data_IF_907474125382
#
_entry.id   IF_907474125382
#
_cell.length_a   1.000
_cell.length_b   1.000
_cell.length_c   1.000
_cell.angle_alpha   90.00
_cell.angle_beta   90.00
_cell.angle_gamma   90.00
#
_symmetry.space_group_name_H-M   'P 1'
#
loop_
_entity.id
_entity.type
_entity.pdbx_description
1 polymer ?
#
# COMPACT_ATOMS: atom_id res chain seq x y z
N UNK A 1 27.34 10.52 6.99
CA UNK A 1 26.01 10.55 6.88
C UNK A 1 25.01 10.23 8.02
N UNK A 2 25.71 10.99 9.47
CA UNK A 2 24.96 11.38 10.52
C UNK A 2 24.52 12.71 10.77
N UNK A 3 24.91 13.60 9.94
CA UNK A 3 24.45 15.20 9.51
C UNK A 3 23.11 14.95 8.46
N UNK A 4 22.72 14.03 7.86
CA UNK A 4 22.15 13.59 6.82
C UNK A 4 20.57 13.28 7.56
N UNK A 5 20.97 12.38 9.20
CA UNK A 5 20.09 11.83 9.66
C UNK A 5 19.06 13.16 10.35
N UNK A 6 20.09 13.76 11.17
CA UNK A 6 19.61 14.84 11.77
C UNK A 6 18.88 16.15 11.09
N UNK A 7 19.40 16.16 9.92
CA UNK A 7 18.49 17.38 8.78
C UNK A 7 16.82 15.95 8.53
N UNK A 8 17.02 15.04 8.59
CA UNK A 8 15.68 14.11 8.29
C UNK A 8 14.67 14.28 9.50
N UNK A 9 15.42 14.24 10.37
CA UNK A 9 14.81 14.16 11.99
C UNK A 9 14.46 15.82 12.18
N UNK A 10 14.86 16.62 11.97
CA UNK A 10 14.77 17.94 12.10
C UNK A 10 13.31 18.11 10.71
N UNK A 11 12.97 18.22 9.96
CA UNK A 11 12.22 18.02 9.02
C UNK A 11 11.12 17.19 9.47
N UNK A 12 11.17 15.55 10.05
CA UNK A 12 9.91 15.24 10.41
C UNK A 12 9.62 15.85 11.39
N UNK A 13 10.56 16.22 12.72
CA UNK A 13 9.53 17.32 13.39
C UNK A 13 8.62 18.72 13.00
N UNK A 14 9.36 19.12 11.82
CA UNK A 14 8.65 19.96 11.46
C UNK A 14 7.38 19.62 10.63
N UNK A 15 7.10 18.68 9.68
CA UNK A 15 6.56 17.78 9.39
C UNK A 15 5.46 17.03 10.33
N UNK A 16 5.68 16.84 11.57
CA UNK A 16 4.90 16.28 12.75
C UNK A 16 4.25 17.68 13.25
N UNK A 17 5.01 18.94 13.50
CA UNK A 17 4.61 19.93 14.31
C UNK A 17 3.39 20.88 13.21
N UNK A 18 3.24 20.26 11.30
CA UNK A 18 2.49 20.86 10.74
C UNK A 18 1.60 19.80 10.94
N UNK A 19 1.63 18.61 10.61
CA UNK A 19 0.50 18.12 10.73
C UNK A 19 -0.60 18.34 12.27
N UNK A 20 0.43 18.03 13.07
CA UNK A 20 -0.34 18.53 14.65
C UNK A 20 -1.29 20.08 14.49
N UNK A 21 -0.81 20.92 14.28
CA UNK A 21 -1.06 21.85 13.83
C UNK A 21 -2.43 22.39 12.90
N UNK A 22 -2.03 21.75 11.43
CA UNK A 22 -3.27 22.02 10.62
C UNK A 22 -3.94 20.20 10.16
N UNK A 23 -3.41 19.11 10.43
CA UNK A 23 -3.89 18.29 10.44
C UNK A 23 -5.57 17.73 10.74
N UNK A 24 -5.67 18.63 12.14
CA UNK A 24 -7.05 18.65 12.83
C UNK A 24 -8.20 19.56 11.65
N UNK A 25 -7.75 20.76 11.27
CA UNK A 25 -8.26 21.31 10.28
C UNK A 25 -8.71 20.50 8.78
N UNK A 26 -7.37 19.74 7.96
CA UNK A 26 -7.35 19.38 7.13
C UNK A 26 -8.47 18.23 7.57
N UNK A 27 -8.14 17.31 8.41
CA UNK A 27 -9.13 16.18 8.77
C UNK A 27 -10.49 16.40 8.66
N UNK A 28 -11.12 17.95 9.45
CA UNK A 28 -12.13 17.96 9.74
C UNK A 28 -12.81 18.22 8.30
N UNK A 29 -12.21 19.17 7.61
CA UNK A 29 -12.24 19.29 6.08
C UNK A 29 -12.78 18.27 4.89
N UNK A 30 -11.75 17.15 5.43
CA UNK A 30 -11.99 15.88 4.42
C UNK A 30 -13.07 15.32 5.10
N UNK A 31 -13.19 15.34 6.28
CA UNK A 31 -14.38 14.46 6.54
C UNK A 31 -15.73 15.02 6.28
N UNK A 32 -16.20 16.32 6.55
CA UNK A 32 -17.17 17.17 5.73
C UNK A 32 -17.25 16.97 4.54
N UNK A 33 -16.50 17.04 3.78
CA UNK A 33 -16.37 16.82 1.82
C UNK A 33 -17.15 15.34 1.90
N UNK A 34 -16.67 14.38 2.71
CA UNK A 34 -16.88 13.12 2.80
C UNK A 34 -17.83 12.51 3.28
N UNK A 35 -18.69 13.67 4.06
CA UNK A 35 -19.98 13.01 4.52
C UNK A 35 -21.12 12.28 4.44
N UNK A 36 -20.92 12.24 2.99
CA UNK A 36 -22.06 11.58 1.84
C UNK A 36 -21.62 9.82 2.46
N UNK A 37 -20.10 9.73 2.90
CA UNK A 37 -19.79 8.17 3.04
C UNK A 37 -19.66 7.44 4.24
N UNK A 38 -20.12 8.63 5.66
CA UNK A 38 -19.88 8.31 6.81
C UNK A 38 -21.46 7.67 6.92
N UNK A 39 -21.76 6.82 7.62
CA UNK A 39 -22.92 6.58 8.12
C UNK A 39 -22.55 6.89 9.62
N UNK A 40 -24.46 7.62 9.87
CA UNK A 40 -24.32 8.17 11.18
C UNK A 40 -25.79 7.02 11.20
N UNK A 41 -25.70 7.03 12.61
CA UNK A 41 -25.06 7.07 14.17
C UNK A 41 -24.19 6.30 13.84
N UNK A 42 -22.39 6.48 14.48
CA UNK A 42 -21.45 5.80 14.55
C UNK A 42 -21.75 4.95 15.49
N UNK A 43 -22.82 3.71 16.17
CA UNK A 43 -22.80 2.80 16.65
C UNK A 43 -21.92 1.63 16.42
N UNK A 44 -21.62 0.73 17.71
CA UNK A 44 -20.90 -0.04 17.86
C UNK A 44 -21.33 -1.69 16.89
N UNK A 45 -23.09 -1.53 16.85
CA UNK A 45 -23.50 -2.23 15.76
C UNK A 45 -23.33 -2.26 14.27
N UNK A 46 -23.67 -0.91 13.83
CA UNK A 46 -23.08 -0.27 12.38
C UNK A 46 -21.81 -0.30 12.50
N UNK A 47 -20.87 -0.28 12.98
CA UNK A 47 -19.65 -0.53 12.65
C UNK A 47 -19.17 -1.81 12.13
N UNK A 48 -20.01 -2.31 13.77
CA UNK A 48 -19.84 -4.30 12.98
C UNK A 48 -20.44 -4.63 11.80
N UNK A 49 -21.41 -4.27 11.11
CA UNK A 49 -22.07 -4.62 10.37
C UNK A 49 -21.39 -4.08 8.56
N UNK A 50 -20.76 -2.50 8.51
CA UNK A 50 -19.89 -2.11 7.95
C UNK A 50 -18.44 -3.24 7.59
N UNK A 51 -18.27 -3.37 8.73
CA UNK A 51 -17.11 -4.26 8.62
C UNK A 51 -17.05 -5.64 8.07
N UNK A 52 -18.32 -6.22 8.54
CA UNK A 52 -18.86 -7.79 7.69
C UNK A 52 -19.52 -7.05 6.35
N UNK A 53 -20.10 -6.06 5.81
CA UNK A 53 -20.27 -5.78 4.52
C UNK A 53 -18.79 -5.52 4.01
N UNK A 54 -17.72 -5.10 4.78
CA UNK A 54 -16.81 -4.45 4.00
C UNK A 54 -15.56 -6.32 3.86
N UNK A 55 -15.80 -7.24 4.48
CA UNK A 55 -15.17 -8.35 4.63
C UNK A 55 -15.84 -9.00 3.25
N UNK A 56 -17.40 -8.83 3.11
CA UNK A 56 -18.25 -9.43 2.02
C UNK A 56 -17.70 -9.31 0.77
N UNK A 57 -18.00 -7.55 0.66
CA UNK A 57 -17.20 -6.92 -0.79
C UNK A 57 -16.08 -7.51 -1.11
N UNK A 58 -15.22 -7.42 -0.62
CA UNK A 58 -13.90 -7.72 -0.56
C UNK A 58 -13.81 -9.25 -1.30
N UNK A 59 -14.73 -10.26 -0.18
CA UNK A 59 -14.27 -11.41 -0.33
C UNK A 59 -14.98 -11.42 -2.00
N UNK A 60 -16.16 -11.22 -2.17
CA UNK A 60 -17.05 -11.17 -3.55
C UNK A 60 -15.99 -10.45 -4.74
N UNK A 61 -14.99 -9.72 -4.72
CA UNK A 61 -14.31 -8.98 -5.29
C UNK A 61 -13.17 -10.06 -5.86
N UNK A 62 -12.63 -11.16 -4.81
CA UNK A 62 -11.32 -12.03 -4.95
C UNK A 62 -11.53 -12.78 -6.44
N UNK A 63 -12.58 -13.21 -6.95
CA UNK A 63 -12.74 -13.94 -8.21
C UNK A 63 -12.65 -13.45 -9.11
N UNK A 64 -13.27 -11.74 -9.37
CA UNK A 64 -12.88 -10.95 -10.40
C UNK A 64 -11.65 -10.68 -10.64
N UNK A 65 -10.81 -10.41 -9.52
CA UNK A 65 -9.62 -9.92 -9.53
C UNK A 65 -8.91 -11.38 -9.71
N UNK A 66 -8.95 -12.54 -9.27
CA UNK A 66 -8.64 -13.40 -9.93
C UNK A 66 -8.49 -13.85 -11.45
N UNK A 67 -9.66 -13.64 -12.49
CA UNK A 67 -9.78 -13.62 -13.69
C UNK A 67 -8.72 -12.48 -14.09
N UNK A 68 -8.75 -11.19 -13.87
CA UNK A 68 -7.73 -10.55 -14.34
C UNK A 68 -6.46 -11.06 -14.18
N UNK A 69 -6.14 -11.33 -12.85
CA UNK A 69 -4.83 -12.08 -12.69
C UNK A 69 -4.05 -13.06 -13.98
N UNK A 70 -5.09 -14.19 -13.78
CA UNK A 70 -5.14 -14.58 -15.01
C UNK A 70 -4.80 -14.93 -16.50
N UNK A 71 -5.51 -13.61 -16.73
CA UNK A 71 -5.18 -12.74 -17.97
C UNK A 71 -4.28 -12.01 -18.20
N UNK A 72 -3.35 -11.55 -17.29
CA UNK A 72 -2.56 -11.05 -17.10
C UNK A 72 -1.11 -12.37 -17.05
N UNK A 73 -1.33 -13.36 -16.73
CA UNK A 73 -0.10 -13.99 -16.87
C UNK A 73 -0.27 -14.92 -18.09
N UNK A 74 -1.66 -14.88 -18.87
CA UNK A 74 -1.76 -15.57 -19.77
C UNK A 74 -0.98 -14.62 -20.87
N UNK A 75 -1.15 -13.43 -20.67
CA UNK A 75 -0.18 -11.99 -21.12
C UNK A 75 1.24 -12.55 -21.31
N UNK A 76 1.83 -12.30 -19.87
CA UNK A 76 2.84 -12.47 -19.95
C UNK A 76 3.82 -14.16 -20.43
N UNK A 77 2.96 -15.03 -20.74
CA UNK A 77 2.99 -16.57 -21.06
C UNK A 77 3.44 -16.21 -22.58
N UNK A 78 2.07 -15.28 -22.79
CA UNK A 78 1.96 -15.17 -24.81
C UNK A 78 3.65 -14.19 -24.92
N UNK A 79 3.94 -13.19 -24.62
CA UNK A 79 5.20 -12.77 -24.40
C UNK A 79 6.30 -13.41 -24.17
N UNK A 80 6.24 -14.31 -23.26
CA UNK A 80 7.90 -15.28 -23.18
C UNK A 80 7.77 -16.24 -24.19
N UNK A 81 6.57 -16.56 -25.11
CA UNK A 81 6.87 -17.54 -26.11
C UNK A 81 7.32 -16.97 -27.66
N UNK A 82 6.75 -15.41 -27.52
CA UNK A 82 7.33 -14.77 -28.36
C UNK A 82 8.88 -13.65 -27.66
N UNK A 83 9.73 -14.25 -27.29
CA UNK A 83 11.07 -13.79 -26.64
C UNK A 83 11.74 -13.30 -27.27
N UNK A 84 11.31 -13.33 -29.11
CA UNK A 84 12.27 -12.20 -30.14
C UNK A 84 11.71 -11.19 -30.67
N UNK A 85 10.52 -10.76 -30.10
CA UNK A 85 9.99 -9.06 -30.06
C UNK A 85 9.66 -8.48 -28.97
N UNK A 86 10.68 -8.67 -28.44
CA UNK A 86 10.19 -8.38 -26.82
C UNK A 86 11.03 -6.71 -26.83
N UNK A 87 10.41 -5.91 -26.60
CA UNK A 87 10.50 -4.01 -26.65
C UNK A 87 10.95 -4.45 -25.13
N UNK A 88 12.00 -3.32 -25.00
CA UNK A 88 13.05 -2.88 -23.60
C UNK A 88 12.38 -2.36 -22.78
N UNK A 89 10.80 -1.94 -22.67
CA UNK A 89 9.82 -1.26 -22.51
C UNK A 89 9.22 -2.14 -21.54
N UNK A 90 8.76 -3.48 -21.66
CA UNK A 90 7.79 -4.37 -21.08
C UNK A 90 9.10 -5.12 -20.33
N UNK A 91 10.89 -5.13 -20.74
CA UNK A 91 11.48 -5.93 -19.72
C UNK A 91 11.85 -4.51 -18.28
N UNK A 92 11.69 -3.74 -18.62
CA UNK A 92 12.03 -2.05 -17.82
C UNK A 92 10.87 -2.34 -16.70
N UNK A 93 9.20 -2.50 -17.19
CA UNK A 93 8.13 -2.87 -16.35
C UNK A 93 8.07 -3.65 -15.64
N UNK A 94 8.71 -5.16 -15.61
CA UNK A 94 8.83 -6.23 -15.06
C UNK A 94 10.27 -5.85 -14.48
N UNK A 95 11.14 -5.59 -14.73
CA UNK A 95 12.11 -5.42 -13.37
C UNK A 95 11.86 -4.30 -12.50
N UNK A 96 10.57 -3.51 -12.65
CA UNK A 96 10.32 -2.12 -12.09
C UNK A 96 9.60 -3.18 -11.03
N UNK A 97 8.63 -3.93 -11.57
CA UNK A 97 7.79 -5.02 -10.31
C UNK A 97 8.54 -5.82 -9.36
N UNK A 98 9.42 -6.63 -9.91
CA UNK A 98 10.36 -7.10 -9.22
C UNK A 98 10.99 -7.00 -8.34
N UNK A 99 11.88 -5.50 -8.32
CA UNK A 99 12.11 -4.64 -7.26
C UNK A 99 11.12 -4.29 -6.34
N UNK A 100 10.05 -3.53 -6.99
CA UNK A 100 9.09 -3.59 -5.47
C UNK A 100 8.36 -4.73 -4.84
N UNK A 101 8.11 -6.38 -5.92
CA UNK A 101 8.45 -7.22 -5.10
C UNK A 101 9.15 -7.41 -3.62
N UNK A 102 10.79 -7.29 -4.43
CA UNK A 102 12.07 -7.48 -3.69
C UNK A 102 11.57 -6.36 -2.35
N UNK A 103 11.52 -5.53 -2.45
CA UNK A 103 11.21 -4.48 -1.38
C UNK A 103 10.25 -4.40 -0.21
N UNK A 104 8.89 -5.01 -0.83
CA UNK A 104 7.80 -5.59 0.06
C UNK A 104 8.34 -6.97 0.48
N UNK A 105 9.40 -7.60 0.34
CA UNK A 105 9.30 -8.95 0.61
C UNK A 105 10.39 -8.81 2.14
N UNK A 106 11.68 -7.84 1.52
CA UNK A 106 12.20 -6.88 2.62
C UNK A 106 11.43 -6.32 3.86
N UNK A 107 10.44 -6.11 3.59
CA UNK A 107 9.64 -5.24 4.53
C UNK A 107 8.70 -6.09 5.45
N UNK A 108 8.81 -7.46 5.16
CA UNK A 108 7.89 -8.92 5.52
C UNK A 108 8.84 -9.40 6.37
N UNK A 109 10.41 -9.30 5.78
CA UNK A 109 11.27 -9.64 6.79
C UNK A 109 11.64 -9.03 7.94
N UNK A 110 11.65 -7.63 7.76
CA UNK A 110 12.08 -6.74 8.84
C UNK A 110 10.50 -6.59 10.28
N UNK A 111 9.17 -6.89 9.32
CA UNK A 111 8.03 -6.98 10.47
C UNK A 111 8.15 -8.40 11.20
N UNK A 112 8.73 -9.55 10.43
CA UNK A 112 8.49 -10.72 11.04
C UNK A 112 9.84 -10.63 12.13
N UNK A 113 10.93 -9.77 11.70
CA UNK A 113 11.90 -9.73 13.05
C UNK A 113 11.52 -8.88 13.78
N UNK A 114 10.20 -8.62 14.12
CA UNK A 114 9.89 -7.37 15.32
C UNK A 114 10.33 -6.70 15.20
N UNK A 115 10.74 -5.81 13.73
CA UNK A 115 10.80 -4.28 13.53
C UNK A 115 12.52 -4.10 13.56
N UNK A 116 13.21 -5.17 14.18
CA UNK A 116 14.71 -4.82 13.48
C UNK A 116 15.44 -4.22 12.09
N UNK A 117 15.56 -3.27 11.89
CA UNK A 117 15.90 -2.46 10.78
C UNK A 117 17.38 -3.18 10.63
N UNK A 118 18.28 -3.51 11.56
CA UNK A 118 19.54 -3.30 11.40
C UNK A 118 19.77 -4.93 11.17
N UNK A 119 19.26 -6.12 11.12
CA UNK A 119 19.92 -7.37 10.89
C UNK A 119 19.21 -8.22 12.26
N UNK A 120 19.55 -9.11 12.23
CA UNK A 120 19.50 -10.52 13.21
C UNK A 120 20.50 -10.06 14.44
N UNK A 121 19.87 -10.22 15.44
CA UNK A 121 20.37 -9.99 16.63
C UNK A 121 21.58 -11.21 17.03
N UNK A 122 22.76 -11.06 16.72
CA UNK A 122 23.41 -11.84 17.72
C UNK A 122 23.11 -13.21 18.11
#
# INVERSE_FOLDING_TARGET
MASKLVQLQSKACQATQFVTKHGNAYYKQLLEQNKQYIKDPPTVETCNELSKQLLYTRLASIPGRTESFWKEIDYVKNMWKNRQDLKVEDAGIAALFGLECFAWFCAGEIVGRGFTFTGYYP
#
